data_IF_023187622480
#
_entry.id   IF_023187622480
#
_cell.length_a   1.000
_cell.length_b   1.000
_cell.length_c   1.000
_cell.angle_alpha   90.00
_cell.angle_beta   90.00
_cell.angle_gamma   90.00
#
_symmetry.space_group_name_H-M   'P 1'
#
loop_
_entity.id
_entity.type
_entity.pdbx_description
1 polymer ?
#
# COMPACT_ATOMS: atom_id res chain seq x y z
N UNK A 1 1.66 -59.98 -36.74
CA UNK A 1 1.79 -58.70 -35.74
C UNK A 1 2.90 -58.06 -36.21
N UNK A 2 2.81 -56.99 -37.10
CA UNK A 2 4.00 -55.93 -37.74
C UNK A 2 4.28 -54.90 -36.17
N UNK A 3 5.77 -54.91 -35.72
CA UNK A 3 5.82 -53.90 -34.83
C UNK A 3 6.51 -52.59 -35.70
N UNK A 4 5.85 -51.62 -35.40
CA UNK A 4 6.44 -50.53 -36.44
C UNK A 4 6.79 -49.90 -35.41
N UNK A 5 8.51 -49.59 -35.55
CA UNK A 5 9.29 -48.81 -34.33
C UNK A 5 8.88 -47.73 -35.12
N UNK A 6 8.56 -46.78 -34.04
CA UNK A 6 8.83 -45.42 -35.07
C UNK A 6 10.16 -44.94 -35.38
N UNK A 7 10.44 -44.22 -36.10
CA UNK A 7 12.15 -43.76 -36.38
C UNK A 7 12.71 -42.63 -35.58
N UNK A 8 13.56 -43.25 -35.38
CA UNK A 8 14.59 -42.48 -34.32
C UNK A 8 14.09 -40.24 -34.28
N UNK A 9 14.27 -40.12 -35.65
CA UNK A 9 13.70 -38.73 -35.73
C UNK A 9 12.47 -38.09 -35.49
N UNK A 10 11.49 -38.93 -35.13
CA UNK A 10 10.47 -38.27 -34.86
C UNK A 10 10.59 -38.14 -33.19
N UNK A 11 11.24 -39.05 -32.34
CA UNK A 11 12.08 -39.14 -30.90
C UNK A 11 12.51 -37.49 -30.74
N UNK A 12 13.69 -37.49 -31.15
CA UNK A 12 14.49 -36.39 -31.15
C UNK A 12 13.40 -34.96 -31.68
N UNK A 13 12.39 -34.88 -32.47
CA UNK A 13 11.34 -33.74 -32.73
C UNK A 13 10.99 -33.87 -31.30
N UNK A 14 10.00 -34.15 -31.25
CA UNK A 14 9.28 -34.55 -29.60
C UNK A 14 10.33 -34.26 -28.48
N UNK A 15 10.53 -34.58 -28.23
CA UNK A 15 12.03 -34.30 -27.16
C UNK A 15 12.69 -32.88 -27.43
N UNK A 16 12.63 -31.72 -28.51
CA UNK A 16 13.16 -30.54 -28.47
C UNK A 16 11.84 -29.72 -28.42
N UNK A 17 10.53 -30.18 -28.78
CA UNK A 17 9.46 -29.75 -28.74
C UNK A 17 9.36 -29.16 -27.32
N UNK A 18 9.17 -30.37 -26.69
CA UNK A 18 8.84 -30.37 -25.38
C UNK A 18 9.89 -29.27 -24.29
N UNK A 19 11.06 -29.43 -24.52
CA UNK A 19 12.63 -29.04 -24.12
C UNK A 19 12.39 -26.92 -24.53
N UNK A 20 11.63 -26.82 -25.70
CA UNK A 20 11.45 -25.84 -25.87
C UNK A 20 9.73 -25.00 -25.31
N UNK A 21 9.31 -26.21 -24.77
CA UNK A 21 7.70 -25.37 -24.25
C UNK A 21 8.00 -25.07 -22.40
N UNK A 22 9.20 -25.95 -21.80
CA UNK A 22 9.24 -25.81 -20.70
C UNK A 22 10.20 -24.28 -20.17
N UNK A 23 10.72 -23.92 -21.75
CA UNK A 23 11.75 -22.73 -21.01
C UNK A 23 10.73 -21.60 -21.20
N UNK A 24 9.83 -21.53 -21.10
CA UNK A 24 9.18 -20.42 -21.41
C UNK A 24 7.74 -19.54 -20.18
N UNK A 25 8.19 -20.70 -18.93
CA UNK A 25 7.09 -20.64 -17.76
C UNK A 25 7.65 -19.48 -16.79
N UNK A 26 8.79 -19.14 -16.76
CA UNK A 26 9.56 -18.17 -15.65
C UNK A 26 9.73 -16.67 -15.93
N UNK A 27 8.42 -16.22 -16.04
CA UNK A 27 7.90 -14.91 -16.34
C UNK A 27 7.39 -14.74 -14.82
N UNK A 28 8.18 -14.83 -14.12
CA UNK A 28 7.80 -14.84 -12.45
C UNK A 28 7.24 -12.10 -12.98
N UNK A 29 6.17 -12.46 -12.74
CA UNK A 29 5.92 -10.39 -12.16
C UNK A 29 6.23 -10.63 -11.15
N UNK A 30 6.61 -10.11 -10.69
CA UNK A 30 7.05 -9.20 -9.21
C UNK A 30 6.30 -8.12 -9.36
N UNK A 31 5.06 -8.50 -8.55
CA UNK A 31 4.34 -7.46 -8.44
C UNK A 31 4.63 -6.08 -7.74
N UNK A 32 4.58 -4.90 -8.02
CA UNK A 32 5.19 -3.37 -7.37
C UNK A 32 5.01 -3.58 -5.51
N UNK A 33 4.47 -5.02 -5.14
CA UNK A 33 4.28 -5.21 -3.84
C UNK A 33 5.52 -6.29 -2.69
N UNK A 34 5.81 -6.66 -3.80
CA UNK A 34 6.61 -7.61 -3.28
C UNK A 34 8.40 -7.57 -3.11
N UNK A 35 8.65 -6.18 -3.01
CA UNK A 35 9.67 -5.89 -2.89
C UNK A 35 10.57 -6.10 -0.73
N UNK A 36 11.68 -6.35 -1.00
CA UNK A 36 12.07 -6.64 0.15
C UNK A 36 11.51 -5.50 1.39
N UNK A 37 12.12 -4.05 0.69
CA UNK A 37 11.93 -2.96 1.34
C UNK A 37 10.63 -2.74 1.51
N UNK A 38 9.58 -2.84 0.42
CA UNK A 38 7.81 -2.92 0.79
C UNK A 38 7.68 -3.25 2.05
N UNK A 39 7.89 -4.83 2.05
CA UNK A 39 7.32 -5.80 3.48
C UNK A 39 7.86 -5.28 4.68
N UNK A 40 9.00 -4.66 4.46
CA UNK A 40 9.35 -3.89 5.80
C UNK A 40 8.94 -2.71 6.17
N UNK A 41 8.61 -2.02 4.83
CA UNK A 41 7.59 -0.42 5.78
C UNK A 41 6.07 -0.82 6.25
N UNK A 42 5.97 -1.73 5.31
CA UNK A 42 4.08 -2.43 5.43
C UNK A 42 4.39 -2.63 7.05
N UNK A 43 5.09 -3.65 6.96
CA UNK A 43 4.82 -4.68 8.69
C UNK A 43 5.31 -3.65 9.97
N UNK A 44 6.15 -2.78 9.69
CA UNK A 44 6.72 -1.54 10.76
C UNK A 44 5.16 -0.62 10.89
N UNK A 45 4.89 0.10 9.53
CA UNK A 45 3.54 0.50 9.15
C UNK A 45 2.37 0.10 10.05
N UNK A 46 2.37 -1.54 9.75
CA UNK A 46 1.04 -1.97 10.75
C UNK A 46 0.98 -1.82 11.99
N UNK A 47 2.15 -2.28 12.87
CA UNK A 47 2.47 -1.60 13.84
C UNK A 47 2.49 -0.51 14.46
N UNK A 48 2.76 0.88 13.82
CA UNK A 48 2.65 2.17 14.04
C UNK A 48 1.69 2.35 13.85
N UNK A 49 0.62 2.02 12.98
CA UNK A 49 -0.51 2.55 13.00
C UNK A 49 -1.37 1.91 14.37
N UNK A 50 -1.63 0.42 14.69
CA UNK A 50 -2.06 -0.24 15.78
C UNK A 50 -1.49 0.88 16.79
N UNK A 51 -0.63 0.91 16.95
CA UNK A 51 0.44 2.15 18.34
C UNK A 51 -0.66 3.41 18.31
N UNK A 52 -0.58 4.03 17.34
CA UNK A 52 -1.03 5.91 17.04
C UNK A 52 -2.25 5.85 16.60
N UNK A 53 -2.79 4.85 15.39
CA UNK A 53 -3.76 5.06 15.32
C UNK A 53 -5.48 4.39 14.77
N UNK A 54 -5.16 3.27 15.74
CA UNK A 54 -5.76 2.62 15.39
C UNK A 54 -7.17 2.66 16.54
N UNK A 55 -7.16 3.21 17.37
CA UNK A 55 -8.05 4.18 18.80
C UNK A 55 -9.02 4.45 18.13
N UNK A 56 -8.65 5.73 17.00
CA UNK A 56 -9.71 6.27 16.68
C UNK A 56 -10.76 5.87 14.91
N UNK A 57 -9.43 5.33 14.38
CA UNK A 57 -9.56 4.82 12.92
C UNK A 57 -10.27 3.32 12.79
N UNK A 58 -10.16 2.62 13.54
CA UNK A 58 -9.87 0.92 14.02
C UNK A 58 -9.52 0.12 13.15
N UNK A 59 -8.79 -1.09 13.55
CA UNK A 59 -7.62 -1.67 12.88
C UNK A 59 -8.54 -2.15 11.47
N UNK A 60 -9.50 -2.04 11.01
CA UNK A 60 -10.31 -2.67 10.19
C UNK A 60 -10.32 -1.18 9.15
N UNK A 61 -9.95 0.24 9.72
CA UNK A 61 -10.11 1.28 9.20
C UNK A 61 -11.45 1.54 8.77
N UNK A 62 -12.39 1.48 9.46
CA UNK A 62 -14.09 1.60 9.48
C UNK A 62 -14.30 3.02 9.92
N UNK A 63 -13.40 3.16 10.77
CA UNK A 63 -13.51 4.56 11.63
C UNK A 63 -14.75 4.16 12.81
N UNK A 64 -15.25 5.12 13.06
CA UNK A 64 -15.43 5.33 14.51
C UNK A 64 -17.14 6.34 14.41
N UNK A 65 -18.06 5.29 13.79
CA UNK A 65 -19.41 6.31 13.43
C UNK A 65 -19.49 7.65 12.77
N UNK A 66 -19.65 8.87 13.30
CA UNK A 66 -19.67 9.91 13.03
C UNK A 66 -18.73 10.85 13.74
N UNK A 67 -17.61 10.19 14.35
CA UNK A 67 -17.20 10.72 15.34
C UNK A 67 -15.31 11.13 14.58
N UNK A 68 -15.12 9.23 13.92
CA UNK A 68 -13.61 9.40 13.50
C UNK A 68 -13.87 8.38 11.88
N UNK A 69 -13.65 9.77 11.21
CA UNK A 69 -13.95 9.11 9.66
C UNK A 69 -13.18 7.54 9.18
N UNK A 70 -13.45 6.83 8.27
CA UNK A 70 -12.91 5.76 7.78
C UNK A 70 -11.90 6.09 6.82
N UNK A 71 -10.94 5.23 7.02
CA UNK A 71 -9.95 5.29 6.27
C UNK A 71 -10.08 4.24 4.78
N UNK A 72 -10.89 3.05 5.46
CA UNK A 72 -11.09 1.87 3.91
C UNK A 72 -12.06 2.87 3.30
N UNK A 73 -12.04 2.86 2.09
CA UNK A 73 -12.72 3.43 0.87
C UNK A 73 -13.68 4.27 0.92
N UNK A 74 -12.23 5.65 1.70
CA UNK A 74 -12.50 7.04 2.10
C UNK A 74 -11.78 7.57 0.59
N UNK A 75 -12.69 8.13 0.33
CA UNK A 75 -12.73 9.10 -1.38
C UNK A 75 -11.66 10.05 -0.85
N UNK A 76 -11.53 11.07 0.14
CA UNK A 76 -10.69 11.71 0.85
C UNK A 76 -9.35 11.00 0.83
N UNK A 77 -9.09 9.92 1.24
CA UNK A 77 -7.73 9.09 0.89
C UNK A 77 -7.06 9.56 -0.17
N UNK A 78 -8.13 8.85 -1.24
CA UNK A 78 -7.75 8.51 -2.60
C UNK A 78 -7.85 10.27 -3.48
N UNK A 79 -8.24 11.02 -2.77
CA UNK A 79 -8.08 12.33 -3.67
C UNK A 79 -6.69 13.29 -3.19
N UNK A 80 -6.58 12.85 -1.97
CA UNK A 80 -5.91 14.17 -1.36
C UNK A 80 -4.26 13.40 -0.59
N UNK A 81 -3.68 12.51 -0.79
CA UNK A 81 -2.50 11.91 -0.89
C UNK A 81 -1.51 12.75 -0.05
N UNK A 82 -1.24 14.39 -0.44
CA UNK A 82 -0.63 14.93 0.23
C UNK A 82 -1.12 15.32 1.51
N UNK A 83 -2.03 16.00 1.53
CA UNK A 83 -2.93 16.43 2.60
C UNK A 83 -2.68 15.70 3.98
N UNK A 84 -3.12 13.77 3.75
CA UNK A 84 -2.54 13.16 4.40
C UNK A 84 -1.41 12.79 5.05
N UNK A 85 -0.38 12.87 4.71
CA UNK A 85 0.88 13.22 5.15
C UNK A 85 0.76 13.82 5.89
N UNK A 86 0.61 15.72 5.79
CA UNK A 86 0.43 16.27 6.46
C UNK A 86 -0.38 16.61 7.47
N UNK A 87 -1.31 15.77 7.63
CA UNK A 87 -2.67 15.34 9.00
C UNK A 87 -2.06 14.43 9.70
N UNK A 88 -1.63 13.51 9.42
CA UNK A 88 -0.40 12.69 10.65
C UNK A 88 0.50 13.40 11.19
N UNK A 89 1.51 14.22 10.70
CA UNK A 89 2.87 15.10 11.55
C UNK A 89 1.76 15.87 12.39
N UNK A 90 1.13 17.01 11.61
CA UNK A 90 0.42 17.99 12.17
C UNK A 90 -0.64 18.29 12.40
N UNK A 91 -1.80 17.30 12.03
CA UNK A 91 -3.22 16.82 12.69
C UNK A 91 -4.63 17.85 11.68
N UNK A 92 -5.56 18.21 12.28
CA UNK A 92 -6.53 18.62 11.71
C UNK A 92 -7.12 18.94 12.99
N UNK A 93 -7.53 20.42 13.00
CA UNK A 93 -9.07 20.96 13.36
C UNK A 93 -9.84 21.57 12.50
N UNK A 94 -11.31 21.70 12.48
CA UNK A 94 -12.23 22.08 11.91
C UNK A 94 -12.84 21.42 11.02
N UNK A 95 -13.87 20.97 10.30
CA UNK A 95 -14.83 19.85 9.59
C UNK A 95 -13.71 19.43 8.66
N UNK A 96 -13.94 18.31 8.10
CA UNK A 96 -13.33 17.43 6.76
C UNK A 96 -14.79 16.71 6.23
N UNK A 97 -15.38 16.48 5.09
CA UNK A 97 -15.89 15.78 4.72
C UNK A 97 -15.64 14.94 3.47
N UNK A 98 -15.96 13.36 4.26
CA UNK A 98 -15.56 12.00 3.74
C UNK A 98 -16.26 11.43 3.51
N UNK A 99 -16.49 10.77 2.67
CA UNK A 99 -17.86 9.85 1.53
C UNK A 99 -18.78 10.70 1.59
N UNK A 100 -19.06 12.09 1.65
CA UNK A 100 -20.41 12.98 1.81
C UNK A 100 -20.59 12.88 3.07
N UNK A 101 -19.99 12.78 4.11
CA UNK A 101 -20.35 12.76 5.40
C UNK A 101 -19.44 13.90 5.96
N UNK A 102 -19.88 14.68 6.88
CA UNK A 102 -19.20 15.94 7.69
C UNK A 102 -18.63 14.90 9.18
N UNK A 103 -17.23 15.49 9.29
CA UNK A 103 -16.62 14.53 10.70
C UNK A 103 -16.00 16.02 11.12
N UNK A 104 -16.35 16.81 12.55
CA UNK A 104 -15.48 17.76 13.01
C UNK A 104 -14.83 17.86 14.06
N UNK A 105 -14.67 16.39 14.52
CA UNK A 105 -13.42 15.89 15.66
C UNK A 105 -12.19 16.29 15.44
N UNK A 106 -11.64 16.95 16.22
CA UNK A 106 -10.19 17.30 15.95
C UNK A 106 -8.97 15.69 15.84
N UNK A 107 -8.47 15.97 14.73
CA UNK A 107 -7.25 14.70 14.57
C UNK A 107 -6.01 15.55 15.35
N UNK A 108 -5.41 14.87 16.09
CA UNK A 108 -4.40 15.17 17.30
C UNK A 108 -2.83 14.98 15.89
N UNK A 109 -2.37 15.60 15.52
CA UNK A 109 -0.70 15.23 15.15
C UNK A 109 0.00 14.46 16.00
N UNK A 110 0.63 13.58 14.91
CA UNK A 110 1.95 13.10 15.91
C UNK A 110 3.25 13.86 15.59
N UNK A 111 3.60 14.64 16.26
CA UNK A 111 5.17 15.36 16.01
C UNK A 111 6.21 14.68 16.30
N UNK A 112 6.40 13.76 16.84
CA UNK A 112 7.19 12.85 17.27
C UNK A 112 7.39 11.89 16.33
N UNK A 113 6.88 11.28 15.76
CA UNK A 113 6.87 10.43 14.20
C UNK A 113 8.41 11.35 13.27
N UNK A 114 9.11 10.25 13.12
CA UNK A 114 10.34 10.44 12.11
C UNK A 114 9.15 10.56 11.01
N UNK A 115 10.22 11.14 9.78
CA UNK A 115 9.44 10.83 8.32
C UNK A 115 9.36 9.52 7.39
N UNK A 116 10.60 8.49 8.49
CA UNK A 116 10.59 7.31 8.15
C UNK A 116 9.44 6.55 8.80
N UNK A 117 8.58 6.73 9.89
CA UNK A 117 7.87 6.53 10.60
C UNK A 117 6.64 7.14 9.88
N UNK A 118 6.66 8.10 9.26
CA UNK A 118 5.43 8.57 8.43
C UNK A 118 5.22 8.06 7.25
N UNK A 119 6.41 7.62 6.61
CA UNK A 119 6.40 6.98 5.34
C UNK A 119 6.05 5.17 5.35
N UNK A 120 6.51 4.59 6.56
CA UNK A 120 5.83 3.11 7.03
C UNK A 120 4.36 3.18 7.27
N UNK A 121 3.77 4.07 8.03
CA UNK A 121 2.17 4.60 8.16
C UNK A 121 1.62 4.34 7.41
N UNK A 122 2.32 5.45 5.84
CA UNK A 122 1.74 5.64 4.78
C UNK A 122 1.62 4.55 3.63
N UNK A 123 2.31 3.90 4.23
CA UNK A 123 2.80 2.46 2.46
C UNK A 123 1.62 1.60 3.12
N UNK A 124 1.78 1.37 4.70
CA UNK A 124 0.70 0.74 5.13
C UNK A 124 -1.00 0.93 4.92
N UNK A 125 -1.17 2.21 4.98
CA UNK A 125 -2.71 2.98 4.97
C UNK A 125 -3.29 2.80 3.69
N UNK A 126 -1.87 3.01 2.59
CA UNK A 126 -2.26 2.49 1.37
C UNK A 126 -2.28 1.61 0.45
N UNK A 127 -1.57 0.05 1.46
CA UNK A 127 -1.68 -0.76 1.05
C UNK A 127 -2.70 -1.67 1.63
N UNK A 128 -3.66 -0.99 2.61
CA UNK A 128 -4.57 -2.12 3.38
C UNK A 128 -5.91 -1.52 2.43
N UNK A 129 -6.72 -2.76 3.22
CA UNK A 129 -8.24 -2.84 2.53
C UNK A 129 -8.48 -2.02 1.19
N UNK A 130 -8.93 -1.76 0.89
CA UNK A 130 -9.43 -1.33 -0.80
C UNK A 130 -8.05 -0.26 -1.41
N UNK A 131 -7.33 0.10 -0.43
CA UNK A 131 -5.75 0.97 -1.55
C UNK A 131 -5.15 -0.11 -1.61
N UNK A 132 -4.06 0.29 -2.81
CA UNK A 132 -3.10 -0.34 -3.84
C UNK A 132 -2.04 0.69 -4.08
N UNK A 133 -1.64 1.14 -3.52
CA UNK A 133 -0.38 2.61 -4.20
C UNK A 133 0.79 1.97 -4.02
N UNK A 134 1.44 0.74 -3.77
CA UNK A 134 2.74 0.63 -3.45
C UNK A 134 4.06 1.27 -2.65
N UNK A 135 4.62 1.31 -2.70
CA UNK A 135 5.84 2.16 -1.54
C UNK A 135 5.78 3.59 -1.10
N UNK A 136 5.17 4.02 -0.32
CA UNK A 136 5.60 5.41 0.12
C UNK A 136 7.22 5.75 0.42
N UNK A 137 7.90 5.69 -0.35
CA UNK A 137 9.23 6.51 -0.05
C UNK A 137 9.03 7.54 0.76
N UNK A 138 10.68 7.62 1.93
CA UNK A 138 10.56 8.91 2.74
C UNK A 138 10.95 9.70 2.36
N UNK A 139 12.25 10.00 1.36
CA UNK A 139 12.60 10.94 0.10
C UNK A 139 11.20 12.10 -0.17
N UNK A 140 9.59 11.42 -0.04
CA UNK A 140 8.28 11.80 -0.80
C UNK A 140 7.98 12.40 0.35
N UNK A 141 7.50 11.87 1.32
CA UNK A 141 7.11 12.32 2.77
C UNK A 141 7.91 13.61 3.59
N UNK A 142 9.20 13.24 3.35
CA UNK A 142 10.24 14.32 3.36
C UNK A 142 9.87 15.79 3.04
N UNK A 143 9.73 15.60 1.58
CA UNK A 143 9.44 16.27 0.75
C UNK A 143 8.31 17.56 1.45
N UNK A 144 7.19 16.37 1.07
CA UNK A 144 5.87 16.97 1.57
C UNK A 144 5.29 17.74 2.85
N UNK A 145 6.39 16.90 3.59
CA UNK A 145 6.42 17.57 5.11
C UNK A 145 6.65 19.28 5.37
N UNK A 146 7.97 19.49 4.18
CA UNK A 146 8.65 20.59 4.30
C UNK A 146 7.66 21.94 3.88
N UNK A 147 6.65 21.28 2.43
CA UNK A 147 5.73 21.76 1.82
C UNK A 147 4.53 21.89 2.69
N UNK A 148 3.93 21.46 3.74
CA UNK A 148 3.14 21.38 4.94
C UNK A 148 3.09 22.63 5.64
N UNK A 149 4.68 22.99 5.99
CA UNK A 149 4.59 24.29 6.55
C UNK A 149 4.87 25.98 5.90
N UNK A 150 4.39 25.47 4.84
CA UNK A 150 3.99 26.81 4.04
C UNK A 150 2.59 26.69 4.47
N UNK A 151 1.62 25.75 4.33
CA UNK A 151 0.09 26.21 4.68
C UNK A 151 -0.52 26.24 5.70
N UNK A 152 -0.09 27.00 6.71
CA UNK A 152 0.00 26.96 8.11
C UNK A 152 -0.50 28.19 8.46
#
# INVERSE_FOLDING_TARGET
MRNIKAPLTFKKIFLSIFLLSTSGFMLVTCGKNSSPKFKQYYVQGERLYAQHCSNCHQFDGSGLGRVYPPLDTSDYMQGNFEQVICLIRYGKSGSLIVNGKEYNQPMKGISSLSDLEIAQIATYIYNTWSHETGLVEVKDVSRLLNDCQGMR
#
